data_IF_471624438419
#
_entry.id   IF_471624438419
#
_cell.length_a   1.000
_cell.length_b   1.000
_cell.length_c   1.000
_cell.angle_alpha   90.00
_cell.angle_beta   90.00
_cell.angle_gamma   90.00
#
_symmetry.space_group_name_H-M   'P 1'
#
loop_
_entity.id
_entity.type
_entity.pdbx_description
1 polymer ?
#
# COMPACT_ATOMS: atom_id res chain seq x y z
N UNK A 1 6.61 23.26 10.64
CA UNK A 1 5.71 22.72 10.04
C UNK A 1 4.58 23.43 9.43
N UNK A 2 3.41 23.75 10.14
CA UNK A 2 2.59 24.88 9.61
C UNK A 2 3.19 25.75 8.52
N UNK A 3 4.20 26.51 8.60
CA UNK A 3 4.60 27.54 7.58
C UNK A 3 4.96 26.72 6.17
N UNK A 4 5.24 25.30 6.14
CA UNK A 4 5.56 24.72 4.75
C UNK A 4 4.26 24.04 4.04
N UNK A 5 2.97 24.48 5.07
CA UNK A 5 1.84 23.66 4.91
C UNK A 5 0.83 25.16 4.10
N UNK A 6 1.23 26.35 4.72
CA UNK A 6 0.67 27.53 4.33
C UNK A 6 1.12 28.12 3.03
N UNK A 7 2.28 27.60 2.62
CA UNK A 7 3.03 27.60 1.59
C UNK A 7 2.65 26.37 0.25
N UNK A 8 1.79 25.79 0.66
CA UNK A 8 2.01 24.99 -0.14
C UNK A 8 2.85 23.89 -0.86
N UNK A 9 3.91 23.83 0.15
CA UNK A 9 5.08 22.50 0.11
C UNK A 9 4.67 21.45 0.61
N UNK A 10 3.68 21.11 1.26
CA UNK A 10 3.25 19.47 1.45
C UNK A 10 2.26 19.45 1.18
N UNK A 11 2.49 17.75 0.62
CA UNK A 11 1.20 17.06 0.05
C UNK A 11 0.72 15.76 0.91
N UNK A 12 1.34 15.50 2.10
CA UNK A 12 1.19 14.83 3.16
C UNK A 12 1.87 14.51 4.23
N UNK A 13 1.06 14.14 5.29
CA UNK A 13 1.46 13.93 6.36
C UNK A 13 1.44 12.11 7.08
N UNK A 14 2.57 11.45 7.75
CA UNK A 14 2.21 10.36 8.09
C UNK A 14 2.58 10.02 9.82
N UNK A 15 1.92 9.13 9.96
CA UNK A 15 1.66 8.87 11.50
C UNK A 15 1.30 9.95 12.38
N UNK A 16 0.28 10.77 11.78
CA UNK A 16 -0.30 11.85 12.49
C UNK A 16 -1.70 11.71 13.14
N UNK A 17 -1.91 10.88 14.53
CA UNK A 17 -3.15 10.14 14.78
C UNK A 17 -3.84 11.72 15.68
N UNK A 18 -5.38 11.49 15.88
CA UNK A 18 -6.21 12.41 16.58
C UNK A 18 -6.67 13.28 15.44
N UNK A 19 -8.51 13.23 15.28
CA UNK A 19 -9.12 13.92 14.55
C UNK A 19 -8.78 15.48 14.66
N UNK A 20 -8.64 15.78 16.52
CA UNK A 20 -8.87 17.41 16.32
C UNK A 20 -7.39 18.10 15.85
N UNK A 21 -6.64 16.99 15.78
CA UNK A 21 -5.20 17.73 15.51
C UNK A 21 -5.39 17.71 14.17
N UNK A 22 -5.31 16.42 13.34
CA UNK A 22 -5.78 16.39 11.91
C UNK A 22 -6.82 17.50 10.85
N UNK A 23 -7.84 17.85 11.84
CA UNK A 23 -8.64 18.47 11.41
C UNK A 23 -8.13 20.39 11.01
N UNK A 24 -7.03 20.52 12.23
CA UNK A 24 -6.26 21.33 12.41
C UNK A 24 -4.82 22.04 11.59
N UNK A 25 -4.35 20.67 11.00
CA UNK A 25 -3.38 20.49 10.59
C UNK A 25 -4.26 20.95 9.02
N UNK A 26 -5.42 20.14 8.75
CA UNK A 26 -5.72 19.91 7.56
C UNK A 26 -6.39 21.94 6.82
N UNK A 27 -6.83 22.02 7.82
CA UNK A 27 -7.71 23.93 7.88
C UNK A 27 -6.37 24.79 7.53
N UNK A 28 -5.16 24.19 7.91
CA UNK A 28 -3.65 25.30 7.11
C UNK A 28 -3.59 24.62 5.78
N UNK A 29 -4.05 23.87 5.34
CA UNK A 29 -3.65 23.50 4.28
C UNK A 29 -5.24 24.08 3.22
N UNK A 30 -6.11 23.89 3.77
CA UNK A 30 -7.54 24.15 2.98
C UNK A 30 -7.82 25.51 2.67
N UNK A 31 -7.68 25.91 3.98
CA UNK A 31 -7.89 27.66 4.34
C UNK A 31 -6.96 29.00 4.49
N UNK A 32 -5.94 28.70 4.96
CA UNK A 32 -4.73 29.57 4.65
C UNK A 32 -3.52 29.15 3.69
N UNK A 33 -3.62 28.07 2.97
CA UNK A 33 -2.39 27.80 2.22
C UNK A 33 -2.64 28.84 0.38
N UNK A 34 -1.87 28.52 -0.23
CA UNK A 34 -2.06 28.96 -1.45
C UNK A 34 -3.17 28.42 -2.33
N UNK A 35 -2.79 26.91 -2.34
CA UNK A 35 -3.21 26.30 -2.95
C UNK A 35 -4.49 25.71 -2.79
N UNK A 36 -4.88 25.93 -1.79
CA UNK A 36 -6.32 25.35 -0.88
C UNK A 36 -6.10 23.66 -1.28
N UNK A 37 -5.93 23.00 -1.14
CA UNK A 37 -5.02 21.70 -1.59
C UNK A 37 -5.70 20.73 -0.13
N UNK A 38 -6.52 19.55 -0.15
CA UNK A 38 -6.09 18.99 1.25
C UNK A 38 -5.14 18.20 1.33
N UNK A 39 -4.47 17.87 2.34
CA UNK A 39 -3.15 16.90 2.98
C UNK A 39 -3.99 15.77 2.90
N UNK A 40 -2.96 14.63 2.20
CA UNK A 40 -3.58 13.62 2.44
C UNK A 40 -2.30 12.98 4.27
N UNK A 41 -3.50 12.03 4.62
CA UNK A 41 -2.82 11.84 6.28
C UNK A 41 -2.40 9.92 6.06
N UNK A 42 -0.99 9.81 5.96
CA UNK A 42 -1.12 8.03 5.81
C UNK A 42 -0.57 7.67 7.25
N UNK A 43 -0.76 6.21 7.37
CA UNK A 43 -0.39 5.57 7.88
C UNK A 43 -0.35 3.99 7.63
N UNK A 44 0.40 3.31 8.43
CA UNK A 44 0.48 1.63 8.07
C UNK A 44 -0.84 1.14 9.01
N UNK A 45 -1.73 0.44 8.53
CA UNK A 45 -2.67 -0.04 9.01
C UNK A 45 -2.64 -1.40 7.99
N UNK A 46 -1.95 -2.17 8.32
CA UNK A 46 -1.00 -3.49 7.54
C UNK A 46 -1.63 -4.43 8.25
N UNK A 47 -2.51 -4.54 9.63
CA UNK A 47 -3.35 -6.01 9.74
C UNK A 47 -3.93 -5.42 11.10
N UNK A 48 -4.97 -4.28 11.10
CA UNK A 48 -5.51 -3.76 11.71
C UNK A 48 -4.74 -2.31 12.08
N UNK A 49 -5.84 -1.71 12.87
CA UNK A 49 -5.80 -0.22 12.69
C UNK A 49 -6.02 0.09 14.78
N UNK A 50 -7.16 -0.27 15.54
CA UNK A 50 -7.81 -0.03 16.57
C UNK A 50 -7.86 -1.60 17.07
N UNK A 51 -8.79 -2.23 16.33
CA UNK A 51 -8.94 -3.74 16.38
C UNK A 51 -7.62 -4.75 15.46
N UNK A 52 -7.12 -4.86 16.32
CA UNK A 52 -5.50 -5.84 16.29
C UNK A 52 -6.00 -7.06 15.36
N UNK A 53 -5.58 -7.23 14.17
CA UNK A 53 -6.08 -8.60 13.51
C UNK A 53 -4.95 -9.32 13.33
N UNK A 54 -4.98 -10.84 12.92
CA UNK A 54 -3.51 -11.75 12.46
C UNK A 54 -2.84 -10.66 11.32
N UNK A 55 -1.15 -11.01 11.97
CA UNK A 55 -0.14 -10.25 10.42
C UNK A 55 -0.93 -11.12 9.21
N UNK A 56 -0.46 -10.64 8.41
CA UNK A 56 -1.11 -10.72 6.85
C UNK A 56 -0.47 -12.12 6.14
N UNK A 57 0.66 -12.72 6.44
CA UNK A 57 0.76 -13.91 6.51
C UNK A 57 0.18 -15.05 7.33
N UNK A 58 -0.21 -14.69 8.29
CA UNK A 58 -1.54 -15.69 9.25
C UNK A 58 -3.14 -15.69 8.74
N UNK A 59 -2.98 -14.56 8.39
CA UNK A 59 -4.08 -14.18 7.34
C UNK A 59 -4.48 -14.94 6.26
N UNK A 60 -3.41 -15.09 5.04
CA UNK A 60 -3.09 -15.79 4.13
C UNK A 60 -3.54 -17.61 4.01
N UNK A 61 -3.11 -17.87 5.81
CA UNK A 61 -3.31 -19.05 5.85
C UNK A 61 -4.83 -19.78 5.79
N UNK A 62 -5.46 -18.38 5.69
CA UNK A 62 -7.21 -18.82 6.24
C UNK A 62 -7.56 -18.98 4.55
N UNK A 63 -7.23 -19.11 3.84
CA UNK A 63 -7.88 -19.04 2.15
C UNK A 63 -9.17 -18.11 2.64
N UNK A 64 -9.58 -17.53 2.88
CA UNK A 64 -10.97 -16.89 3.80
C UNK A 64 -11.13 -15.63 2.87
N UNK A 65 -11.17 -15.07 1.39
CA UNK A 65 -11.13 -14.30 0.98
C UNK A 65 -12.42 -12.82 1.41
N UNK A 66 -13.13 -13.59 2.34
CA UNK A 66 -14.03 -12.28 2.61
C UNK A 66 -13.77 -12.31 4.38
N UNK A 67 -13.51 -12.90 4.77
CA UNK A 67 -12.70 -12.56 6.59
C UNK A 67 -11.38 -11.71 6.12
N UNK A 68 -10.70 -11.97 4.99
CA UNK A 68 -9.13 -11.25 4.65
C UNK A 68 -10.08 -9.42 4.45
N UNK A 69 -11.05 -9.61 3.26
CA UNK A 69 -11.49 -8.15 2.67
C UNK A 69 -12.06 -7.53 3.98
N UNK A 70 -13.05 -8.25 4.55
CA UNK A 70 -13.82 -7.93 6.31
C UNK A 70 -12.74 -7.33 6.81
N UNK A 71 -11.66 -7.57 7.40
CA UNK A 71 -10.56 -7.38 8.11
C UNK A 71 -10.20 -5.94 7.78
N UNK A 72 -9.37 -5.78 6.44
CA UNK A 72 -9.36 -4.18 5.83
C UNK A 72 -10.57 -3.15 5.68
N UNK A 73 -11.52 -4.09 5.68
CA UNK A 73 -12.57 -2.79 5.99
C UNK A 73 -12.77 -2.31 7.75
N UNK A 74 -12.79 -3.27 8.50
CA UNK A 74 -13.02 -2.77 9.87
C UNK A 74 -11.74 -1.90 10.35
N UNK A 75 -10.60 -2.06 9.79
CA UNK A 75 -9.47 -1.27 9.79
C UNK A 75 -9.37 0.10 8.84
N UNK A 76 -10.30 0.27 7.45
CA UNK A 76 -10.37 1.49 7.35
C UNK A 76 -11.72 2.17 7.76
N UNK A 77 -13.01 1.57 8.33
CA UNK A 77 -13.65 2.32 9.00
C UNK A 77 -13.32 3.05 10.57
N UNK A 78 -12.27 2.02 11.18
CA UNK A 78 -11.70 2.72 12.31
C UNK A 78 -10.38 4.02 11.93
N UNK A 79 -9.81 3.64 11.20
CA UNK A 79 -8.74 4.73 10.65
C UNK A 79 -8.88 5.62 10.21
N UNK A 80 -10.06 5.58 9.47
CA UNK A 80 -10.93 7.29 8.97
C UNK A 80 -11.85 7.76 9.64
N UNK A 81 -12.40 7.10 10.89
CA UNK A 81 -12.66 7.95 12.09
C UNK A 81 -11.87 8.51 12.72
N UNK A 82 -10.48 8.13 13.02
CA UNK A 82 -9.29 8.66 13.54
C UNK A 82 -8.71 9.90 12.66
N UNK A 83 -9.08 10.08 11.40
CA UNK A 83 -9.14 10.90 10.66
C UNK A 83 -7.80 10.41 9.59
N UNK A 84 -7.38 9.31 9.31
CA UNK A 84 -6.59 8.41 8.61
C UNK A 84 -6.92 8.55 6.79
N UNK A 85 -6.72 9.15 6.08
CA UNK A 85 -7.05 9.01 4.39
C UNK A 85 -6.67 8.17 3.46
N UNK A 86 -5.29 7.63 4.16
CA UNK A 86 -4.32 6.72 3.05
C UNK A 86 -3.88 5.27 4.21
N UNK A 87 -3.40 4.35 4.19
CA UNK A 87 -3.10 3.31 4.03
C UNK A 87 -1.85 3.12 3.34
N UNK A 88 -0.73 2.35 4.34
CA UNK A 88 0.16 1.60 3.12
C UNK A 88 0.18 0.18 2.97
N UNK A 89 -0.95 -0.21 3.07
CA UNK A 89 -1.26 -1.61 2.72
C UNK A 89 -2.39 -2.00 1.13
N UNK A 90 -2.49 -3.01 0.48
CA UNK A 90 -1.60 -4.04 1.16
C UNK A 90 0.18 -4.18 0.76
N UNK A 91 0.67 -5.43 1.49
CA UNK A 91 1.72 -5.60 1.12
C UNK A 91 1.35 -7.30 -0.01
N UNK A 92 2.11 -6.78 -0.82
CA UNK A 92 2.12 -7.73 -2.31
C UNK A 92 2.95 -8.46 -2.43
N UNK A 93 4.23 -8.05 -1.96
CA UNK A 93 5.57 -8.70 -2.19
C UNK A 93 5.73 -10.47 -1.84
N UNK A 94 5.64 -11.09 -3.04
CA UNK A 94 6.28 -12.83 -3.07
C UNK A 94 7.43 -12.56 -2.49
N UNK A 95 7.62 -13.77 -1.44
CA UNK A 95 8.60 -14.02 -0.37
C UNK A 95 8.46 -15.36 -0.36
N UNK A 96 9.80 -15.62 -1.09
CA UNK A 96 10.27 -17.36 -1.09
C UNK A 96 11.12 -17.60 -0.10
N UNK A 97 12.16 -16.84 0.25
CA UNK A 97 13.42 -16.75 1.20
C UNK A 97 12.48 -16.65 2.67
N UNK A 98 12.35 -17.56 3.69
CA UNK A 98 12.09 -17.18 4.83
C UNK A 98 12.43 -16.71 5.82
N UNK A 99 14.09 -16.29 5.32
CA UNK A 99 15.21 -15.41 6.13
C UNK A 99 14.79 -13.60 6.31
N UNK A 100 14.07 -13.43 4.70
CA UNK A 100 13.72 -11.50 4.83
C UNK A 100 12.74 -11.56 5.76
N UNK A 101 13.49 -10.44 6.30
CA UNK A 101 12.38 -10.04 7.71
C UNK A 101 11.30 -9.34 7.54
N UNK A 102 10.66 -9.16 6.33
CA UNK A 102 9.12 -8.74 6.06
C UNK A 102 8.48 -9.79 5.49
N UNK A 103 8.83 -11.13 5.20
CA UNK A 103 7.81 -12.08 5.31
C UNK A 103 6.67 -11.88 5.85
N UNK A 104 6.18 -11.30 7.29
CA UNK A 104 5.30 -11.56 8.07
C UNK A 104 4.01 -10.28 7.50
N UNK A 105 4.76 -9.17 6.21
CA UNK A 105 3.83 -8.19 6.18
C UNK A 105 2.87 -8.92 5.05
N UNK A 106 3.45 -9.80 4.31
CA UNK A 106 2.68 -10.52 2.88
C UNK A 106 1.85 -11.63 3.04
N UNK A 107 1.51 -12.18 1.63
CA UNK A 107 0.58 -13.23 1.72
C UNK A 107 1.59 -15.04 1.45
N UNK A 108 2.83 -14.65 1.54
CA UNK A 108 3.54 -15.98 1.12
C UNK A 108 4.06 -15.71 0.06
N UNK A 109 4.47 -16.75 -1.09
CA UNK A 109 5.31 -17.32 -1.82
C UNK A 109 4.43 -17.56 -3.05
N UNK A 110 3.38 -17.64 -2.54
CA UNK A 110 2.07 -18.43 -4.04
C UNK A 110 1.67 -16.95 -4.59
N UNK A 111 1.63 -16.39 -6.19
CA UNK A 111 1.44 -15.39 -6.94
C UNK A 111 -0.19 -15.36 -6.96
N UNK A 112 -0.79 -16.21 -7.10
CA UNK A 112 -2.48 -16.41 -7.32
C UNK A 112 -3.06 -15.71 -6.38
N UNK A 113 -2.41 -16.30 -4.84
CA UNK A 113 -3.00 -16.29 -3.87
C UNK A 113 -3.22 -14.92 -3.39
N UNK A 114 -1.32 -13.90 -3.50
CA UNK A 114 -1.51 -13.05 -3.39
C UNK A 114 -2.14 -12.20 -3.90
N UNK A 115 -2.37 -12.53 -5.37
CA UNK A 115 -3.14 -11.72 -6.10
C UNK A 115 -4.61 -11.36 -5.47
N UNK A 116 -5.42 -12.55 -5.18
CA UNK A 116 -6.21 -12.84 -4.61
C UNK A 116 -6.83 -12.07 -3.27
N UNK A 117 -5.89 -12.31 -2.26
CA UNK A 117 -5.81 -11.31 -0.95
C UNK A 117 -5.73 -9.57 -1.56
N UNK A 118 -4.71 -9.53 -2.15
CA UNK A 118 -4.56 -8.33 -2.96
C UNK A 118 -5.84 -7.51 -2.96
N UNK A 119 -6.70 -8.07 -4.08
CA UNK A 119 -8.13 -7.85 -4.29
C UNK A 119 -8.68 -7.57 -3.01
N UNK A 120 -8.82 -8.63 -2.57
CA UNK A 120 -10.05 -8.68 -1.06
C UNK A 120 -9.67 -7.54 0.01
N UNK A 121 -8.30 -6.74 0.19
CA UNK A 121 -7.97 -6.07 0.72
C UNK A 121 -8.24 -4.59 0.09
N UNK A 122 -7.82 -4.20 -0.82
CA UNK A 122 -7.88 -3.14 -1.84
C UNK A 122 -9.66 -3.02 -1.68
N UNK A 123 -10.57 -3.97 -1.75
CA UNK A 123 -11.95 -3.96 -2.20
C UNK A 123 -12.28 -3.03 -0.65
N UNK A 124 -11.75 -4.06 0.42
CA UNK A 124 -11.92 -3.55 2.13
C UNK A 124 -12.00 -2.19 2.32
N UNK A 125 -10.64 -1.55 1.94
CA UNK A 125 -10.00 -0.27 2.75
C UNK A 125 -10.93 0.74 1.54
N UNK A 126 -11.16 0.43 0.07
CA UNK A 126 -11.44 1.42 -0.95
C UNK A 126 -13.17 1.32 -1.26
N UNK A 127 -14.27 0.14 -0.86
CA UNK A 127 -15.14 -0.39 -1.21
C UNK A 127 -15.16 -0.98 -2.29
N UNK A 128 -16.30 -2.11 -2.36
CA UNK A 128 -16.74 -2.91 -3.41
C UNK A 128 -16.90 -2.31 -4.69
N UNK A 129 -17.37 -1.64 -4.94
CA UNK A 129 -17.70 -0.97 -6.02
C UNK A 129 -16.97 0.23 -6.74
N UNK A 130 -15.98 -0.43 -7.86
CA UNK A 130 -14.69 0.23 -8.66
C UNK A 130 -15.24 1.73 -9.21
N UNK A 131 -16.53 1.84 -9.28
CA UNK A 131 -17.16 3.40 -9.72
C UNK A 131 -17.08 3.70 -8.76
N UNK A 132 -17.79 3.82 -7.72
CA UNK A 132 -18.13 4.77 -6.61
C UNK A 132 -16.98 4.60 -5.18
N UNK A 133 -15.53 4.13 -5.50
CA UNK A 133 -14.10 3.88 -4.26
C UNK A 133 -14.34 5.27 -3.88
N UNK A 134 -13.85 5.17 -2.83
CA UNK A 134 -13.20 6.60 -1.96
C UNK A 134 -14.54 7.37 -1.91
N UNK A 135 -15.73 7.48 -2.25
CA UNK A 135 -16.56 8.31 -1.75
C UNK A 135 -17.53 8.45 -0.85
N UNK A 136 -16.99 7.51 0.30
CA UNK A 136 -17.52 7.31 1.86
C UNK A 136 -16.86 7.77 2.49
N UNK A 137 -17.27 8.31 3.98
CA UNK A 137 -15.97 9.04 4.59
C UNK A 137 -15.22 8.08 5.53
N UNK A 138 -15.56 6.62 5.29
CA UNK A 138 -15.40 5.40 6.60
C UNK A 138 -14.59 4.64 5.08
N UNK A 139 -14.02 5.45 4.01
CA UNK A 139 -13.01 4.74 3.26
C UNK A 139 -11.63 5.39 2.89
N UNK A 140 -10.54 4.33 3.08
CA UNK A 140 -9.32 5.24 3.03
C UNK A 140 -8.46 4.70 1.71
N UNK A 141 -7.65 5.46 0.68
CA UNK A 141 -6.88 5.20 -0.35
C UNK A 141 -5.86 3.94 0.40
N UNK A 142 -5.62 3.01 -0.26
CA UNK A 142 -5.00 1.88 -0.79
C UNK A 142 -3.77 2.19 -1.19
N UNK A 143 -2.68 1.51 -0.71
CA UNK A 143 -1.19 1.83 -1.19
C UNK A 143 -0.64 0.59 -1.53
N UNK A 144 -0.68 -0.33 -2.54
CA UNK A 144 0.05 -1.59 -2.90
C UNK A 144 1.32 -1.35 -2.81
N UNK A 145 2.24 -2.22 -2.11
CA UNK A 145 4.02 -2.24 -2.04
C UNK A 145 4.48 -3.49 -1.78
N UNK A 146 5.88 -3.45 -2.75
CA UNK A 146 6.72 -2.18 -2.82
C UNK A 146 6.81 -2.40 -3.88
N UNK A 147 6.64 -1.82 -5.23
CA UNK A 147 6.69 -1.76 -6.40
C UNK A 147 8.23 -1.35 -6.84
N UNK A 148 8.93 -2.60 -7.49
CA UNK A 148 8.42 -3.93 -7.14
C UNK A 148 10.00 -5.06 -6.63
N UNK A 149 9.50 -6.18 -6.70
CA UNK A 149 10.25 -7.58 -6.19
C UNK A 149 11.23 -7.37 -5.10
N UNK A 150 10.89 -6.46 -4.18
CA UNK A 150 11.30 -6.20 -2.83
C UNK A 150 11.30 -7.87 -2.12
N UNK A 151 10.50 -8.73 -2.28
CA UNK A 151 10.70 -9.95 -1.14
C UNK A 151 11.23 -10.82 -2.45
N UNK A 152 12.10 -10.68 -3.39
CA UNK A 152 12.73 -11.25 -3.75
C UNK A 152 14.58 -10.86 -3.94
N UNK A 153 14.80 -10.01 -2.36
CA UNK A 153 16.26 -9.97 -2.66
C UNK A 153 17.15 -10.75 -2.23
N UNK A 154 18.31 -11.26 -2.84
CA UNK A 154 19.14 -12.29 -2.45
C UNK A 154 19.50 -12.59 -1.17
N UNK A 155 19.86 -13.95 -1.12
CA UNK A 155 20.13 -14.67 0.10
C UNK A 155 18.92 -14.23 1.26
N UNK A 156 18.14 -13.36 1.13
CA UNK A 156 16.81 -13.33 1.80
C UNK A 156 17.21 -11.85 2.53
N UNK A 157 18.47 -11.20 2.15
CA UNK A 157 18.76 -9.94 2.61
C UNK A 157 17.85 -8.70 2.42
N UNK A 158 17.10 -8.28 3.95
CA UNK A 158 16.52 -6.73 3.35
C UNK A 158 17.30 -5.54 2.82
N UNK A 159 16.89 -4.97 1.38
CA UNK A 159 17.34 -3.92 1.35
C UNK A 159 18.44 -4.22 -0.13
N UNK A 160 18.26 -5.50 -0.32
CA UNK A 160 19.48 -6.58 -0.95
C UNK A 160 19.06 -6.06 -2.45
N UNK A 161 20.20 -6.53 -2.86
CA UNK A 161 20.03 -7.00 -4.60
C UNK A 161 19.16 -7.58 -5.30
N UNK A 162 18.17 -7.65 -6.35
CA UNK A 162 17.60 -8.09 -7.25
C UNK A 162 17.57 -8.34 -8.73
N UNK A 163 18.15 -9.46 -8.70
CA UNK A 163 18.39 -10.49 -10.39
C UNK A 163 17.06 -11.38 -11.07
N UNK A 164 16.76 -11.15 -11.91
CA UNK A 164 15.86 -12.37 -12.32
C UNK A 164 15.21 -11.55 -14.04
N UNK A 165 15.74 -12.54 -14.73
CA UNK A 165 14.71 -12.14 -15.85
C UNK A 165 13.52 -11.69 -15.79
N UNK A 166 12.86 -11.30 -16.54
CA UNK A 166 11.86 -10.60 -16.97
C UNK A 166 10.74 -11.55 -17.35
N UNK A 167 10.90 -12.80 -17.57
CA UNK A 167 9.85 -13.88 -17.82
C UNK A 167 9.77 -14.25 -16.51
N UNK A 168 10.36 -14.34 -15.15
CA UNK A 168 10.61 -14.72 -13.84
C UNK A 168 9.77 -14.08 -13.11
N UNK A 169 9.94 -12.33 -13.63
CA UNK A 169 9.62 -11.16 -12.73
C UNK A 169 7.84 -10.93 -13.51
N UNK A 170 7.38 -10.90 -14.64
CA UNK A 170 6.32 -11.69 -14.97
C UNK A 170 4.91 -12.44 -14.71
N UNK A 171 5.66 -13.57 -14.80
CA UNK A 171 5.19 -14.58 -14.11
C UNK A 171 4.87 -15.15 -12.90
N UNK A 172 5.75 -14.43 -11.90
CA UNK A 172 5.96 -15.57 -10.32
C UNK A 172 5.56 -13.69 -9.23
N UNK A 173 6.05 -12.85 -9.66
CA UNK A 173 5.97 -11.34 -9.02
C UNK A 173 5.39 -10.44 -8.92
N UNK A 174 5.10 -10.08 -10.76
CA UNK A 174 4.01 -8.77 -10.81
C UNK A 174 2.45 -9.28 -10.86
N UNK A 175 2.16 -10.32 -10.56
CA UNK A 175 0.70 -10.94 -11.24
C UNK A 175 -0.09 -9.84 -9.67
N UNK A 176 0.54 -9.78 -8.12
CA UNK A 176 -0.27 -9.46 -7.01
C UNK A 176 -0.44 -7.87 -7.44
N UNK A 177 0.52 -7.12 -8.07
CA UNK A 177 0.34 -5.92 -7.99
C UNK A 177 -0.82 -5.35 -9.34
N UNK A 178 -0.94 -6.42 -10.69
CA UNK A 178 -1.65 -6.10 -11.29
C UNK A 178 -3.37 -6.41 -10.60
N UNK A 179 -3.12 -7.39 -10.00
CA UNK A 179 -4.38 -7.56 -9.76
C UNK A 179 -5.15 -6.87 -8.29
N UNK A 180 -4.13 -5.96 -7.40
CA UNK A 180 -4.26 -4.66 -6.88
C UNK A 180 -4.61 -3.27 -7.82
N UNK A 181 -3.98 -3.40 -8.95
CA UNK A 181 -4.20 -2.00 -9.92
C UNK A 181 -6.01 -2.37 -10.34
N UNK A 182 -5.90 -3.52 -10.54
CA UNK A 182 -7.44 -4.05 -11.39
C UNK A 182 -8.71 -3.64 -10.47
N UNK A 183 -8.10 -4.14 -9.14
CA UNK A 183 -9.09 -3.47 -7.98
C UNK A 183 -9.30 -1.88 -7.42
N UNK A 184 -9.07 -1.55 -8.37
CA UNK A 184 -8.85 0.46 -8.62
C UNK A 184 -7.96 0.48 -7.55
N UNK A 185 -7.19 0.39 -7.18
CA UNK A 185 -6.18 1.16 -5.90
C UNK A 185 -5.69 2.40 -5.85
N UNK A 186 -5.68 3.06 -4.99
CA UNK A 186 -5.55 4.10 -5.15
C UNK A 186 -3.97 5.18 -5.41
N UNK A 187 -3.35 4.23 -5.02
CA UNK A 187 -1.94 4.14 -4.92
C UNK A 187 -0.73 3.11 -4.84
N UNK A 188 0.61 3.69 -5.66
CA UNK A 188 1.72 2.59 -5.48
C UNK A 188 2.79 2.72 -4.76
N UNK A 189 3.46 2.35 -4.14
CA UNK A 189 4.90 2.39 -3.13
C UNK A 189 6.09 1.85 -3.85
N UNK A 190 6.85 2.78 -3.94
CA UNK A 190 7.81 2.33 -4.78
C UNK A 190 8.74 1.07 -4.24
N UNK A 191 9.57 0.39 -3.93
CA UNK A 191 10.67 -0.44 -3.36
C UNK A 191 11.84 0.11 -2.99
N UNK A 192 12.59 -0.55 -2.11
CA UNK A 192 13.69 -0.12 -1.48
C UNK A 192 15.10 -0.84 -2.61
N UNK A 193 14.85 -1.92 -3.37
CA UNK A 193 15.87 -2.65 -3.55
C UNK A 193 16.47 -2.00 -5.10
N UNK A 194 17.29 -2.74 -5.57
CA UNK A 194 17.68 -2.55 -7.35
C UNK A 194 17.41 -3.72 -7.88
N UNK A 195 17.23 -3.67 -9.30
CA UNK A 195 16.95 -4.50 -9.72
C UNK A 195 17.82 -4.61 -11.14
N UNK A 196 18.40 -5.40 -11.27
CA UNK A 196 19.22 -5.29 -12.63
C UNK A 196 20.51 -4.41 -12.73
N UNK A 197 20.81 -3.80 -11.46
CA UNK A 197 21.69 -2.85 -10.84
C UNK A 197 21.02 -1.44 -11.04
N UNK A 198 19.67 -1.13 -11.07
CA UNK A 198 19.35 -0.17 -11.04
C UNK A 198 18.38 -0.16 -9.75
N UNK A 199 18.30 1.14 -8.72
CA UNK A 199 17.44 1.66 -7.69
C UNK A 199 16.09 1.15 -8.44
N UNK A 200 15.00 0.58 -8.00
CA UNK A 200 13.47 0.78 -8.56
C UNK A 200 13.20 2.24 -8.36
N UNK A 201 13.32 2.61 -7.60
CA UNK A 201 12.67 4.03 -7.62
C UNK A 201 13.17 5.26 -8.84
N UNK A 202 14.03 4.89 -9.42
CA UNK A 202 15.15 5.34 -10.64
C UNK A 202 15.19 4.40 -11.96
N UNK A 203 14.22 3.28 -11.62
CA UNK A 203 14.06 2.14 -13.18
C UNK A 203 12.93 3.01 -13.63
N UNK A 204 13.78 3.61 -14.62
CA UNK A 204 12.47 4.42 -15.81
C UNK A 204 11.70 3.17 -16.18
N UNK A 205 12.01 2.15 -16.59
CA UNK A 205 11.52 1.30 -17.56
C UNK A 205 10.57 0.58 -16.74
N UNK A 206 11.24 0.05 -15.16
CA UNK A 206 10.17 -0.61 -14.15
C UNK A 206 9.00 0.71 -13.99
N UNK A 207 8.89 1.56 -13.63
CA UNK A 207 8.27 3.22 -13.07
C UNK A 207 7.39 3.73 -13.94
N UNK A 208 7.52 3.50 -15.17
CA UNK A 208 7.19 4.27 -16.79
C UNK A 208 6.48 3.17 -17.51
N UNK A 209 7.56 2.35 -18.03
CA UNK A 209 6.97 1.36 -19.28
C UNK A 209 6.21 0.43 -18.58
N UNK A 210 6.32 -0.10 -17.35
CA UNK A 210 5.55 -1.07 -16.83
C UNK A 210 4.32 -0.87 -16.04
N UNK A 211 4.92 -0.13 -14.97
CA UNK A 211 3.71 0.75 -13.89
C UNK A 211 2.67 1.74 -14.65
N UNK A 212 3.07 2.22 -15.67
CA UNK A 212 2.10 2.95 -16.57
C UNK A 212 1.98 2.75 -17.39
N UNK A 213 2.20 2.39 -18.10
CA UNK A 213 1.94 2.18 -20.03
C UNK A 213 1.70 1.18 -19.90
N UNK A 214 1.76 -0.53 -19.40
CA UNK A 214 1.19 -1.71 -19.30
C UNK A 214 -0.46 -1.92 -18.64
#
# INVERSE_FOLDING_TARGET
MAKKIEQGLVGGLFNLKGVAKIRDVQKLAVENSRLGIPLLFGMDVIHGYETIFPIPLGLSCTWDMAAIGQSARIAAIEASADGISWTFSPMVDISRDPRWGRVSEGSGEDPFLGGAIARAMVLGYQGKDLNDQLTRNDEIMACVKHFALYGAGEAGRDYNTVDMSRNRMFNEYMYPYEAAVRAGEGSVMASFNEEDGVPATANHWLMTNVLRKQ
#
